data_IF_201138606540
#
_entry.id   IF_201138606540
#
_cell.length_a   1.000
_cell.length_b   1.000
_cell.length_c   1.000
_cell.angle_alpha   90.00
_cell.angle_beta   90.00
_cell.angle_gamma   90.00
#
_symmetry.space_group_name_H-M   'P 1'
#
loop_
_entity.id
_entity.type
_entity.pdbx_description
1 polymer ?
#
# COMPACT_ATOMS: atom_id res chain seq x y z
N UNK A 1 -10.70 -24.30 22.81
CA UNK A 1 -10.07 -25.02 21.64
C UNK A 1 -10.22 -23.57 20.63
N UNK A 2 -9.27 -23.86 19.74
CA UNK A 2 -9.63 -22.50 18.59
C UNK A 2 -9.76 -23.51 18.10
N UNK A 3 -11.13 -22.90 17.06
CA UNK A 3 -11.52 -23.68 15.82
C UNK A 3 -11.60 -22.77 14.95
N UNK A 4 -11.20 -21.66 14.75
CA UNK A 4 -10.68 -21.09 13.45
C UNK A 4 -9.44 -19.81 13.85
N UNK A 5 -8.64 -19.82 12.85
CA UNK A 5 -8.33 -18.32 13.37
C UNK A 5 -7.50 -17.93 11.77
N UNK A 6 -8.20 -16.87 12.12
CA UNK A 6 -7.91 -15.69 10.62
C UNK A 6 -6.55 -14.85 10.80
N UNK A 7 -5.90 -14.42 10.16
CA UNK A 7 -4.70 -13.79 10.27
C UNK A 7 -4.95 -12.83 8.71
N UNK A 8 -5.00 -11.55 9.39
CA UNK A 8 -4.94 -10.19 9.08
C UNK A 8 -3.31 -9.23 8.73
N UNK A 9 -3.40 -8.30 8.31
CA UNK A 9 -1.90 -7.82 7.80
C UNK A 9 -1.55 -6.73 9.11
N UNK A 10 -2.91 -6.26 9.98
CA UNK A 10 -2.79 -5.80 11.05
C UNK A 10 -3.46 -6.25 12.36
N UNK A 11 -4.20 -7.42 12.36
CA UNK A 11 -4.79 -7.75 13.67
C UNK A 11 -5.03 -9.38 13.17
N UNK A 12 -5.21 -10.27 13.97
CA UNK A 12 -5.38 -11.18 13.99
C UNK A 12 -6.44 -11.63 15.07
N UNK A 13 -7.97 -13.04 13.99
CA UNK A 13 -9.41 -13.06 14.75
C UNK A 13 -8.96 -14.85 14.91
N UNK A 14 -9.88 -14.52 16.37
CA UNK A 14 -9.73 -16.69 16.50
C UNK A 14 -11.31 -16.34 17.37
N UNK A 15 -11.68 -17.27 16.46
CA UNK A 15 -12.66 -18.18 16.52
C UNK A 15 -12.80 -19.18 17.70
N UNK A 16 -13.49 -19.02 19.20
CA UNK A 16 -13.26 -20.21 20.24
C UNK A 16 -14.56 -21.10 20.39
N UNK A 17 -14.24 -22.64 20.52
CA UNK A 17 -15.92 -23.50 20.58
C UNK A 17 -16.65 -22.92 21.52
N UNK A 18 -16.52 -21.88 22.49
CA UNK A 18 -17.53 -21.57 23.40
C UNK A 18 -18.37 -20.46 22.59
N UNK A 19 -18.77 -20.12 21.33
CA UNK A 19 -19.28 -19.23 20.01
C UNK A 19 -18.67 -17.82 20.57
N UNK A 20 -17.33 -17.59 21.43
CA UNK A 20 -16.48 -16.60 21.61
C UNK A 20 -15.97 -16.02 20.28
N UNK A 21 -16.05 -14.69 20.01
CA UNK A 21 -15.22 -14.12 18.79
C UNK A 21 -14.09 -13.14 18.78
N UNK A 22 -13.02 -13.33 19.06
CA UNK A 22 -11.90 -11.87 19.71
C UNK A 22 -11.09 -12.08 18.63
N UNK A 23 -11.08 -10.30 17.92
CA UNK A 23 -9.85 -9.72 17.80
C UNK A 23 -8.63 -8.84 18.12
N UNK A 24 -7.99 -9.48 18.23
CA UNK A 24 -6.45 -8.45 18.82
C UNK A 24 -5.58 -8.18 18.12
N UNK A 25 -5.52 -7.07 17.46
CA UNK A 25 -4.25 -6.07 16.77
C UNK A 25 -3.11 -6.65 17.43
N UNK A 26 -1.71 -6.74 16.52
CA UNK A 26 -0.81 -6.65 17.02
C UNK A 26 0.25 -6.19 17.54
N UNK A 27 0.00 -6.25 19.12
CA UNK A 27 0.93 -5.03 19.88
C UNK A 27 2.24 -4.63 20.35
N UNK A 28 2.67 -5.86 19.56
CA UNK A 28 4.40 -6.19 19.50
C UNK A 28 4.98 -6.31 18.42
N UNK A 29 5.69 -5.29 17.68
CA UNK A 29 6.28 -5.48 16.14
C UNK A 29 7.63 -6.59 16.47
N UNK A 30 7.75 -6.67 17.27
CA UNK A 30 9.09 -7.65 17.96
C UNK A 30 8.70 -9.33 18.29
N UNK A 31 7.17 -9.62 18.03
CA UNK A 31 6.83 -10.96 17.76
C UNK A 31 6.47 -11.20 16.70
N UNK A 32 6.21 -10.35 15.64
CA UNK A 32 5.51 -10.29 14.27
C UNK A 32 6.39 -11.18 13.50
N UNK A 33 6.18 -12.58 12.93
CA UNK A 33 6.98 -13.43 11.88
C UNK A 33 7.58 -12.11 11.10
N UNK A 34 8.99 -12.09 10.03
CA UNK A 34 9.56 -11.37 9.58
C UNK A 34 9.05 -10.86 8.37
N UNK A 35 7.78 -12.00 7.71
CA UNK A 35 7.40 -12.35 6.46
C UNK A 35 5.84 -10.94 6.35
N UNK A 36 5.33 -10.89 7.33
CA UNK A 36 4.78 -9.93 7.91
C UNK A 36 4.76 -8.21 8.01
N UNK A 37 6.11 -8.43 8.78
CA UNK A 37 6.47 -6.73 8.99
C UNK A 37 7.35 -6.77 7.35
N UNK A 38 7.87 -7.39 6.59
CA UNK A 38 8.15 -7.35 5.35
C UNK A 38 6.98 -6.44 4.12
N UNK A 39 5.90 -7.42 4.60
CA UNK A 39 4.34 -7.26 3.84
C UNK A 39 3.76 -6.03 4.15
N UNK A 40 4.16 -5.85 5.21
CA UNK A 40 3.61 -4.03 6.24
C UNK A 40 4.19 -3.20 5.71
N UNK A 41 5.63 -3.07 5.48
CA UNK A 41 6.39 -2.23 4.83
C UNK A 41 6.33 -1.97 3.55
N UNK A 42 6.12 -3.02 2.43
CA UNK A 42 5.77 -2.96 0.94
C UNK A 42 4.33 -2.53 1.25
N UNK A 43 3.57 -2.65 1.60
CA UNK A 43 1.80 -2.11 1.63
C UNK A 43 2.14 -0.36 1.80
N UNK A 44 2.81 -0.29 2.64
CA UNK A 44 3.20 1.68 3.44
C UNK A 44 3.76 2.15 1.66
N UNK A 45 4.67 1.61 1.31
CA UNK A 45 5.57 2.01 0.08
C UNK A 45 4.62 2.48 -0.74
N UNK A 46 4.02 0.94 -1.13
CA UNK A 46 2.82 1.28 -2.12
C UNK A 46 2.18 2.34 -2.40
N UNK A 47 1.17 2.68 -0.91
CA UNK A 47 0.73 3.60 -0.57
C UNK A 47 1.03 4.84 -1.00
N UNK A 48 2.30 5.36 -0.22
CA UNK A 48 3.36 6.51 -0.44
C UNK A 48 3.39 6.66 -1.98
N UNK A 49 3.89 6.17 -3.34
CA UNK A 49 4.15 5.67 -4.26
C UNK A 49 2.95 6.16 -4.81
N UNK A 50 1.96 5.34 -4.45
CA UNK A 50 0.81 5.63 -5.48
C UNK A 50 0.10 7.08 -5.15
N UNK A 51 0.36 7.98 -4.30
CA UNK A 51 -0.26 8.94 -3.57
C UNK A 51 0.37 10.21 -4.47
N UNK A 52 1.97 9.98 -4.44
CA UNK A 52 2.98 10.71 -5.17
C UNK A 52 3.03 10.52 -6.59
N UNK A 53 2.33 9.35 -7.35
CA UNK A 53 1.86 9.06 -8.83
C UNK A 53 0.67 10.08 -9.30
N UNK A 54 -0.49 9.91 -7.96
CA UNK A 54 -1.61 11.06 -8.54
C UNK A 54 -1.35 11.95 -8.52
N UNK A 55 -0.40 13.14 -7.60
CA UNK A 55 0.37 14.09 -7.77
C UNK A 55 0.90 14.49 -9.03
N UNK A 56 1.92 13.32 -9.12
CA UNK A 56 2.40 13.64 -10.60
C UNK A 56 1.99 13.75 -12.07
N UNK A 57 0.84 12.81 -12.16
CA UNK A 57 0.15 12.59 -13.11
C UNK A 57 -1.26 13.97 -13.39
N UNK A 58 -1.90 14.23 -11.73
CA UNK A 58 -2.11 15.49 -12.06
C UNK A 58 -2.01 16.53 -12.57
N UNK A 59 -0.55 16.98 -12.35
CA UNK A 59 0.24 17.93 -12.51
C UNK A 59 0.73 17.50 -13.72
N UNK A 60 1.28 17.14 -14.14
CA UNK A 60 1.13 16.55 -16.11
C UNK A 60 -0.03 16.71 -16.77
N UNK A 61 -1.07 16.93 -16.27
CA UNK A 61 -1.94 17.16 -17.11
C UNK A 61 -2.34 18.32 -17.96
N UNK A 62 -2.41 18.54 -19.35
CA UNK A 62 -2.60 19.76 -20.19
C UNK A 62 -3.35 20.36 -19.39
N UNK A 63 -4.24 20.37 -18.32
CA UNK A 63 -4.94 21.25 -18.19
C UNK A 63 -4.82 21.83 -16.93
N UNK A 64 -3.55 21.24 -16.28
CA UNK A 64 -2.91 22.19 -14.88
C UNK A 64 -2.34 23.11 -15.38
N UNK A 65 -2.38 24.58 -15.06
CA UNK A 65 -1.57 25.58 -15.21
C UNK A 65 -0.47 25.96 -14.14
N UNK A 66 0.11 24.85 -13.34
CA UNK A 66 1.00 24.95 -12.54
C UNK A 66 2.82 25.24 -13.13
N UNK A 67 2.09 24.72 -14.69
CA UNK A 67 3.81 24.39 -15.86
C UNK A 67 3.48 25.30 -17.43
N UNK A 68 2.91 26.46 -16.86
CA UNK A 68 2.46 26.83 -18.22
C UNK A 68 3.65 27.53 -18.88
N UNK A 69 3.97 26.87 -20.19
CA UNK A 69 5.49 27.62 -21.13
C UNK A 69 6.39 26.25 -21.03
N UNK A 70 5.88 25.07 -20.55
CA UNK A 70 7.41 24.02 -20.65
C UNK A 70 6.59 22.68 -21.13
N UNK A 71 5.98 22.36 -21.89
CA UNK A 71 5.03 21.22 -22.41
C UNK A 71 6.15 19.91 -22.25
N UNK A 72 7.58 20.07 -22.41
CA UNK A 72 8.51 18.90 -22.29
C UNK A 72 8.38 18.61 -20.72
N UNK A 73 8.82 19.55 -19.91
CA UNK A 73 8.69 19.17 -18.69
C UNK A 73 7.05 18.53 -18.55
N UNK A 74 6.14 19.00 -19.15
CA UNK A 74 4.95 18.52 -18.48
C UNK A 74 4.88 16.91 -18.94
N UNK A 75 5.15 16.45 -19.93
CA UNK A 75 4.96 15.24 -20.49
C UNK A 75 6.21 14.39 -19.84
N UNK A 76 7.08 14.92 -19.07
CA UNK A 76 8.48 14.08 -18.32
C UNK A 76 7.30 13.63 -17.42
N UNK A 77 6.57 14.74 -16.64
CA UNK A 77 6.52 14.60 -15.11
C UNK A 77 4.62 13.55 -15.24
N UNK A 78 4.26 13.94 -16.32
CA UNK A 78 3.32 12.80 -16.74
C UNK A 78 3.44 11.33 -17.03
N UNK A 79 4.55 10.97 -17.66
CA UNK A 79 5.40 10.20 -17.92
C UNK A 79 5.99 9.09 -16.58
N UNK A 80 6.77 9.81 -15.24
CA UNK A 80 7.08 9.61 -13.93
C UNK A 80 6.25 9.56 -13.20
N UNK A 81 5.13 9.93 -13.89
CA UNK A 81 3.44 9.47 -12.61
C UNK A 81 3.40 7.87 -13.16
N UNK A 82 3.18 7.97 -14.39
CA UNK A 82 2.65 6.15 -14.72
C UNK A 82 4.01 5.48 -14.42
N UNK A 83 5.11 5.92 -14.26
CA UNK A 83 6.12 4.87 -13.94
C UNK A 83 6.21 4.60 -12.62
N UNK A 84 6.06 5.60 -11.14
CA UNK A 84 5.45 5.52 -9.90
C UNK A 84 4.30 4.54 -10.30
N UNK A 85 3.31 5.00 -10.69
CA UNK A 85 2.16 3.59 -10.20
C UNK A 85 2.51 2.60 -11.04
N UNK A 86 3.18 2.33 -11.41
CA UNK A 86 3.49 1.01 -12.20
C UNK A 86 4.38 0.49 -10.89
N UNK A 87 5.20 1.01 -10.32
CA UNK A 87 6.42 0.66 -9.12
C UNK A 87 5.12 0.28 -8.11
N UNK A 88 4.72 0.89 -7.98
CA UNK A 88 3.43 0.93 -6.49
C UNK A 88 2.35 -0.54 -6.52
N UNK A 89 1.79 -0.62 -7.76
CA UNK A 89 1.19 -1.69 -8.57
C UNK A 89 2.02 -3.06 -8.18
N UNK A 90 3.30 -3.17 -8.30
CA UNK A 90 4.12 -4.04 -8.03
C UNK A 90 4.55 -4.42 -6.55
N UNK A 91 4.76 -3.46 -6.26
CA UNK A 91 5.13 -3.40 -4.68
C UNK A 91 3.33 -4.10 -3.82
N UNK A 92 2.74 -3.78 -4.39
CA UNK A 92 1.47 -4.21 -3.34
C UNK A 92 0.75 -5.33 -3.83
N UNK A 93 1.58 -6.07 -5.04
CA UNK A 93 1.27 -7.48 -5.59
C UNK A 93 2.31 -8.55 -4.60
N UNK A 94 3.28 -8.25 -4.22
CA UNK A 94 4.15 -9.00 -3.28
C UNK A 94 3.95 -9.67 -1.90
N UNK A 95 2.65 -8.62 -1.35
CA UNK A 95 2.44 -9.14 0.13
C UNK A 95 1.40 -9.85 -0.14
N UNK A 96 0.24 -9.80 -1.52
CA UNK A 96 -0.76 -10.56 -1.84
C UNK A 96 -0.41 -12.14 -2.57
N UNK A 97 0.95 -11.88 -3.19
CA UNK A 97 1.58 -13.60 -3.38
C UNK A 97 1.90 -14.32 -2.93
#
# INVERSE_FOLDING_TARGET
TVVANMRGLWMECVYQSTGAFQCETYNSMLALPSDLQASRALMVISVVLSVLAVTMSTLGMQCTLCLEGSGAVKSRVAGTGGGLFLAAGLFSLVPVA
#
